data_IF_012155696172
#
_entry.id   IF_012155696172
#
_cell.length_a   1.000
_cell.length_b   1.000
_cell.length_c   1.000
_cell.angle_alpha   90.00
_cell.angle_beta   90.00
_cell.angle_gamma   90.00
#
_symmetry.space_group_name_H-M   'P 1'
#
loop_
_entity.id
_entity.type
_entity.pdbx_description
1 polymer ?
#
# COMPACT_ATOMS: atom_id res chain seq x y z
N UNK A 1 -6.58 -17.71 -6.79
CA UNK A 1 -4.64 -17.59 -6.06
C UNK A 1 -5.45 -16.68 -5.14
N UNK A 2 -6.34 -16.74 -4.15
CA UNK A 2 -6.42 -15.50 -2.96
C UNK A 2 -5.28 -15.36 -2.05
N UNK A 3 -4.36 -14.76 -1.86
CA UNK A 3 -3.59 -14.50 -0.44
C UNK A 3 -4.45 -14.04 0.51
N UNK A 4 -4.24 -15.14 1.94
CA UNK A 4 -4.77 -14.25 2.89
C UNK A 4 -5.18 -13.56 3.46
N UNK A 5 -6.03 -12.50 3.52
CA UNK A 5 -5.78 -10.96 4.06
C UNK A 5 -5.03 -11.59 5.70
N UNK A 6 -4.39 -10.44 6.23
CA UNK A 6 -3.39 -10.95 6.98
C UNK A 6 -4.11 -9.36 7.66
N UNK A 7 -3.79 -9.05 9.15
CA UNK A 7 -3.80 -8.02 9.96
C UNK A 7 -2.72 -7.03 10.41
N UNK A 8 -2.93 -5.51 10.39
CA UNK A 8 -1.79 -5.03 10.63
C UNK A 8 -0.74 -5.58 11.80
N UNK A 9 -1.94 -5.91 13.02
CA UNK A 9 -1.29 -6.33 13.99
C UNK A 9 0.02 -7.82 14.09
N UNK A 10 -0.35 -8.47 13.06
CA UNK A 10 0.35 -9.85 12.98
C UNK A 10 1.81 -9.73 12.49
N UNK A 11 2.11 -8.16 11.86
CA UNK A 11 3.51 -7.65 12.09
C UNK A 11 4.51 -7.69 12.95
N UNK A 12 5.89 -8.11 13.37
CA UNK A 12 6.59 -8.16 14.79
C UNK A 12 6.47 -6.84 15.06
N UNK A 13 7.43 -5.63 14.50
CA UNK A 13 7.00 -4.49 14.92
C UNK A 13 6.09 -3.68 14.96
N UNK A 14 6.24 -2.72 16.16
CA UNK A 14 5.03 -1.91 16.41
C UNK A 14 5.08 -0.71 15.62
N UNK A 15 6.24 -0.22 15.14
CA UNK A 15 6.25 1.08 14.15
C UNK A 15 5.40 0.37 12.71
N UNK A 16 5.81 -0.32 12.17
CA UNK A 16 5.28 -0.80 11.09
C UNK A 16 3.44 -0.93 11.32
N UNK A 17 3.31 -1.67 12.47
CA UNK A 17 1.85 -1.90 13.17
C UNK A 17 1.09 -0.80 13.03
N UNK A 18 1.86 0.25 13.79
CA UNK A 18 0.98 1.49 13.79
C UNK A 18 0.45 2.49 12.25
N UNK A 19 1.67 2.04 10.98
CA UNK A 19 1.67 2.73 10.02
C UNK A 19 0.47 1.95 9.49
N UNK A 20 0.91 0.52 9.14
CA UNK A 20 -0.22 -0.76 8.43
C UNK A 20 -1.82 -0.17 9.00
N UNK A 21 -1.99 0.15 9.94
CA UNK A 21 -3.69 0.54 11.09
C UNK A 21 -4.06 1.83 10.17
N UNK A 22 -3.39 2.65 10.30
CA UNK A 22 -3.80 3.71 9.66
C UNK A 22 -3.71 4.25 8.58
N UNK A 23 -3.24 3.17 7.65
CA UNK A 23 -3.54 3.05 6.23
C UNK A 23 -4.81 2.12 5.95
N UNK A 24 -4.97 0.86 6.57
CA UNK A 24 -5.81 -0.28 6.67
C UNK A 24 -7.42 0.86 7.19
N UNK A 25 -7.62 2.25 8.19
CA UNK A 25 -8.35 2.74 8.62
C UNK A 25 -8.41 3.79 7.03
N UNK A 26 -7.67 4.00 6.70
CA UNK A 26 -7.52 5.21 5.01
C UNK A 26 -8.03 4.43 3.58
N UNK A 27 -8.77 2.83 4.07
CA UNK A 27 -8.65 1.86 2.61
C UNK A 27 -8.33 1.21 2.14
N UNK A 28 -6.76 1.39 2.61
CA UNK A 28 -5.77 0.17 2.24
C UNK A 28 -6.10 -1.14 2.36
N UNK A 29 -5.47 -2.02 1.43
CA UNK A 29 -6.10 -3.55 1.79
C UNK A 29 -5.05 -4.04 1.86
N UNK A 30 -4.39 -4.93 2.69
CA UNK A 30 -3.30 -5.33 3.51
C UNK A 30 -3.70 -7.25 2.82
N UNK A 31 -2.82 -7.44 1.95
CA UNK A 31 -2.49 -9.29 1.43
C UNK A 31 -1.48 -9.68 1.71
N UNK A 32 -1.86 -11.04 2.04
CA UNK A 32 -0.37 -11.74 2.21
C UNK A 32 0.22 -12.29 0.45
N UNK A 33 1.47 -11.53 0.86
CA UNK A 33 1.89 -11.61 -0.45
C UNK A 33 3.47 -12.16 -0.19
N UNK A 34 4.27 -12.47 -0.80
CA UNK A 34 5.85 -13.00 -1.07
C UNK A 34 6.26 -13.17 0.73
N UNK A 35 7.45 -12.49 1.41
CA UNK A 35 7.93 -12.91 2.36
C UNK A 35 6.83 -12.70 3.67
N UNK A 36 6.31 -11.46 3.47
CA UNK A 36 5.25 -11.26 4.36
C UNK A 36 4.10 -10.76 3.93
N UNK A 37 3.58 -9.78 3.36
CA UNK A 37 2.43 -8.62 2.32
C UNK A 37 2.43 -7.74 1.62
N UNK A 38 1.58 -7.30 1.26
CA UNK A 38 1.64 -6.19 0.49
C UNK A 38 0.12 -5.15 0.57
N UNK A 39 0.51 -4.01 0.55
CA UNK A 39 -0.85 -3.21 0.48
C UNK A 39 -1.19 -3.05 -0.41
N UNK A 40 -2.40 -2.41 -1.18
CA UNK A 40 -2.88 -2.44 -2.08
C UNK A 40 -3.90 -0.91 -1.72
N UNK A 41 -4.01 -0.62 -2.84
CA UNK A 41 -4.27 1.19 -2.75
C UNK A 41 -6.13 0.80 -3.11
N UNK A 42 -7.23 1.18 -2.07
CA UNK A 42 -8.42 0.85 -3.08
C UNK A 42 -8.88 1.72 -4.31
N UNK A 43 -8.14 2.40 -4.75
CA UNK A 43 -7.80 3.29 -6.03
C UNK A 43 -7.23 2.54 -7.01
N UNK A 44 -6.33 1.19 -6.60
CA UNK A 44 -5.65 0.60 -7.60
C UNK A 44 -4.31 1.50 -8.06
N UNK A 45 -3.97 2.34 -7.69
CA UNK A 45 -3.05 3.17 -8.41
C UNK A 45 -1.64 3.23 -7.50
N UNK A 46 -1.70 2.17 -6.65
CA UNK A 46 -0.48 1.90 -5.85
C UNK A 46 -0.36 0.92 -5.15
N UNK A 47 0.76 0.14 -4.96
CA UNK A 47 0.86 -0.96 -4.09
C UNK A 47 2.26 -0.82 -3.31
N UNK A 48 2.18 -0.91 -2.56
CA UNK A 48 3.50 -1.44 -1.46
C UNK A 48 3.63 -2.41 -0.58
N UNK A 49 5.01 -2.98 -0.83
CA UNK A 49 5.70 -4.34 -0.40
C UNK A 49 5.56 -3.59 1.03
N UNK A 50 5.03 -4.98 2.29
CA UNK A 50 5.52 -4.92 3.41
C UNK A 50 6.85 -5.84 4.15
N UNK A 51 7.29 -5.01 4.54
CA UNK A 51 9.00 -6.78 4.73
C UNK A 51 8.37 -6.61 6.27
N UNK A 52 8.64 -8.40 6.28
CA UNK A 52 8.23 -8.89 7.67
C UNK A 52 9.47 -8.92 8.89
N UNK A 53 10.37 -8.43 8.09
CA UNK A 53 11.56 -8.60 8.91
C UNK A 53 12.74 -7.44 8.68
N UNK A 54 12.19 -6.32 8.98
CA UNK A 54 12.79 -5.55 8.48
C UNK A 54 14.38 -5.07 9.52
N UNK A 55 15.32 -4.71 8.79
CA UNK A 55 16.93 -4.46 9.75
C UNK A 55 16.83 -3.40 10.50
N UNK A 56 15.65 -2.30 10.02
CA UNK A 56 15.71 -0.70 10.39
C UNK A 56 13.90 -0.84 10.36
N UNK A 57 12.89 -1.11 11.63
CA UNK A 57 11.64 -0.96 11.61
C UNK A 57 11.33 0.49 11.27
N UNK A 58 11.80 1.63 11.97
CA UNK A 58 11.33 2.78 11.83
C UNK A 58 11.77 3.18 10.08
N UNK A 59 12.60 3.10 9.40
CA UNK A 59 12.96 3.14 8.08
C UNK A 59 11.79 2.90 7.48
N UNK A 60 11.35 1.32 7.40
CA UNK A 60 10.25 0.80 6.54
C UNK A 60 9.01 1.17 6.77
N UNK A 61 8.80 1.71 8.04
CA UNK A 61 7.36 2.42 8.30
C UNK A 61 7.00 3.95 8.30
N UNK A 62 8.48 4.79 8.04
CA UNK A 62 8.28 5.71 7.03
C UNK A 62 7.92 5.51 5.74
N UNK A 63 8.87 4.61 4.91
CA UNK A 63 8.99 4.26 3.93
C UNK A 63 7.27 4.34 2.88
N UNK A 64 7.01 2.93 3.78
CA UNK A 64 5.53 2.61 3.70
C UNK A 64 4.37 4.00 3.88
N UNK A 65 4.70 4.77 4.18
CA UNK A 65 4.22 5.86 5.04
C UNK A 65 4.24 6.76 3.87
N UNK A 66 5.76 7.19 2.98
CA UNK A 66 5.35 8.31 2.05
C UNK A 66 5.24 7.26 0.92
N UNK A 67 5.22 6.09 0.88
CA UNK A 67 4.82 5.38 -0.97
C UNK A 67 3.12 5.68 -0.27
N UNK A 68 2.61 5.29 0.36
CA UNK A 68 0.78 5.31 0.49
C UNK A 68 0.43 6.46 0.67
N UNK A 69 1.27 7.72 0.85
CA UNK A 69 0.89 9.37 1.16
C UNK A 69 1.02 9.71 -0.01
N UNK A 70 1.65 9.20 -0.58
CA UNK A 70 1.55 9.58 -2.73
C UNK A 70 0.55 9.13 -3.56
N UNK A 71 -0.61 8.72 -2.78
CA UNK A 71 -1.41 8.31 -3.30
C UNK A 71 -2.74 9.48 -2.54
N UNK A 72 -3.15 10.23 -4.05
CA UNK A 72 -3.39 9.56 -5.32
C UNK A 72 -2.58 10.53 -6.08
N UNK A 73 -1.99 8.81 -6.84
CA UNK A 73 -1.37 9.43 -8.08
C UNK A 73 -1.70 10.14 -9.55
N UNK A 74 -1.43 10.90 -10.38
CA UNK A 74 -1.94 11.28 -11.54
C UNK A 74 -1.73 10.44 -12.30
N UNK A 75 -2.83 10.38 -13.77
CA UNK A 75 -2.96 9.07 -13.98
C UNK A 75 -1.37 8.53 -15.06
N UNK A 76 -0.91 9.61 -15.44
CA UNK A 76 0.74 9.33 -16.29
C UNK A 76 0.71 9.32 -15.45
N UNK A 77 1.46 8.92 -14.07
CA UNK A 77 2.86 8.54 -13.25
C UNK A 77 3.14 7.33 -13.43
N UNK A 78 4.30 7.06 -13.89
CA UNK A 78 4.77 5.82 -14.43
C UNK A 78 4.90 4.94 -12.83
N UNK A 79 4.76 5.78 -12.00
CA UNK A 79 4.43 4.64 -10.42
C UNK A 79 3.46 4.02 -10.01
N UNK A 80 2.26 4.63 -11.12
CA UNK A 80 0.99 4.08 -10.88
C UNK A 80 1.24 2.73 -11.21
N UNK A 81 0.73 1.74 -10.12
CA UNK A 81 0.66 0.28 -10.67
C UNK A 81 0.02 -0.20 -11.10
N UNK A 82 0.09 -0.83 -12.47
CA UNK A 82 -0.59 -1.39 -13.61
C UNK A 82 -2.20 -2.85 -12.84
N UNK A 83 -1.98 -3.04 -11.93
CA UNK A 83 -2.88 -3.57 -11.11
C UNK A 83 -4.06 -3.28 -11.10
N UNK A 84 -4.45 -1.71 -11.42
CA UNK A 84 -5.38 -1.02 -11.31
C UNK A 84 -6.23 -0.06 -12.12
N UNK A 85 -6.37 -0.74 -13.94
CA UNK A 85 -6.67 -0.10 -14.79
C UNK A 85 -8.17 -0.58 -14.97
N UNK A 86 -8.70 0.15 -13.53
CA UNK A 86 -9.80 0.62 -13.76
C UNK A 86 -9.67 2.07 -14.84
N UNK A 87 -10.36 2.13 -15.53
CA UNK A 87 -10.37 3.21 -16.47
C UNK A 87 -11.28 4.77 -15.95
N UNK A 88 -11.28 5.43 -16.47
CA UNK A 88 -12.45 6.47 -16.27
C UNK A 88 -12.30 7.48 -15.10
N UNK A 89 -11.18 8.76 -14.93
CA UNK A 89 -11.71 9.63 -15.58
C UNK A 89 -10.80 10.91 -15.73
N UNK A 90 -10.58 11.24 -17.45
CA UNK A 90 -9.89 12.85 -17.58
C UNK A 90 -10.97 13.50 -19.24
N UNK A 91 -10.83 13.94 -19.45
CA UNK A 91 -11.02 15.40 -18.73
C UNK A 91 -12.20 16.16 -19.16
N UNK A 92 -12.43 16.89 -18.23
CA UNK A 92 -13.58 18.29 -18.26
C UNK A 92 -12.58 19.11 -18.68
N UNK A 93 -12.43 19.44 -20.52
CA UNK A 93 -11.62 20.66 -21.15
C UNK A 93 -12.10 21.80 -20.38
N UNK A 94 -11.72 23.42 -20.90
CA UNK A 94 -12.00 24.88 -20.89
C UNK A 94 -13.22 24.93 -21.42
#
# INVERSE_FOLDING_TARGET
MTGRDISPSDHQDKEVRKVLKKLVEQGWTLHKEGHWGRLYCDCGCSCVQVPGTPKNADRAARRIKQEAGRCPLPEDDPRRSLAGSRDEHAPSQE
#
